data_IF_119138284925
#
_entry.id   IF_119138284925
#
_cell.length_a   1.000
_cell.length_b   1.000
_cell.length_c   1.000
_cell.angle_alpha   90.00
_cell.angle_beta   90.00
_cell.angle_gamma   90.00
#
_symmetry.space_group_name_H-M   'P 1'
#
loop_
_entity.id
_entity.type
_entity.pdbx_description
1 polymer ?
#
# COMPACT_ATOMS: atom_id res chain seq x y z
N UNK A 1 -13.27 -32.98 12.22
CA UNK A 1 -12.83 -31.50 12.69
C UNK A 1 -11.70 -31.01 12.05
N UNK A 2 -12.20 -30.27 10.25
CA UNK A 2 -11.27 -29.80 9.50
C UNK A 2 -10.90 -28.32 10.44
N UNK A 3 -9.62 -28.38 10.71
CA UNK A 3 -9.33 -27.15 11.06
C UNK A 3 -8.93 -26.20 9.89
N UNK A 4 -9.60 -25.52 10.09
CA UNK A 4 -9.59 -24.00 8.92
C UNK A 4 -8.08 -23.28 9.85
N UNK A 5 -7.37 -23.87 9.27
CA UNK A 5 -5.90 -22.88 9.17
C UNK A 5 -6.35 -21.30 8.49
N UNK A 6 -7.30 -20.59 9.47
CA UNK A 6 -6.87 -19.40 9.18
C UNK A 6 -5.62 -18.72 9.19
N UNK A 7 -5.24 -18.43 7.59
CA UNK A 7 -3.73 -17.56 7.20
C UNK A 7 -3.97 -16.58 8.56
N UNK A 8 -2.56 -16.65 9.97
CA UNK A 8 -2.31 -15.61 10.67
C UNK A 8 -2.01 -14.43 9.86
N UNK A 9 -2.80 -13.15 10.26
CA UNK A 9 -2.89 -11.81 9.59
C UNK A 9 -0.99 -11.54 9.73
N UNK A 10 -0.48 -11.30 9.18
CA UNK A 10 1.19 -10.66 8.96
C UNK A 10 1.32 -9.40 9.29
N UNK A 11 1.78 -8.59 9.46
CA UNK A 11 2.17 -7.24 10.08
C UNK A 11 3.15 -6.62 8.94
N UNK A 12 2.77 -5.81 8.60
CA UNK A 12 3.45 -4.87 7.70
C UNK A 12 5.10 -4.03 8.32
N UNK A 13 5.95 -4.28 7.97
CA UNK A 13 6.71 -3.76 9.06
C UNK A 13 6.73 -1.49 8.87
N UNK A 14 6.62 -1.72 6.93
CA UNK A 14 6.61 -0.08 6.51
C UNK A 14 5.23 0.62 7.52
N UNK A 15 4.13 -0.04 7.42
CA UNK A 15 3.03 0.62 7.54
C UNK A 15 2.04 0.26 8.56
N UNK A 16 2.67 -1.04 9.18
CA UNK A 16 1.92 -1.55 10.46
C UNK A 16 -0.02 -2.47 10.44
N UNK A 17 0.05 -2.17 8.79
CA UNK A 17 -1.04 -2.98 8.56
C UNK A 17 -1.00 -4.45 8.89
N UNK A 18 -1.94 -5.10 9.11
CA UNK A 18 -2.39 -6.45 9.54
C UNK A 18 -3.14 -7.32 8.06
N UNK A 19 -2.06 -7.57 7.20
CA UNK A 19 -2.33 -8.75 5.87
C UNK A 19 -2.35 -10.24 5.84
N UNK A 20 -3.25 -10.53 5.25
CA UNK A 20 -3.56 -11.76 5.05
C UNK A 20 -1.72 -12.13 4.08
N UNK A 21 -1.96 -11.69 3.20
CA UNK A 21 -0.63 -11.94 2.08
C UNK A 21 0.13 -10.16 2.12
N UNK A 22 1.26 -10.48 2.55
CA UNK A 22 2.35 -9.74 2.82
C UNK A 22 2.74 -8.95 1.35
N UNK A 23 3.48 -10.28 0.57
CA UNK A 23 3.83 -10.08 -0.55
C UNK A 23 3.11 -8.54 -1.84
N UNK A 24 1.67 -8.91 -1.90
CA UNK A 24 0.29 -8.45 -2.46
C UNK A 24 0.73 -6.96 -2.00
N UNK A 25 0.55 -6.94 -1.03
CA UNK A 25 0.45 -5.81 0.24
C UNK A 25 1.82 -4.75 -0.28
N UNK A 26 2.83 -5.54 -0.34
CA UNK A 26 3.98 -4.90 -0.79
C UNK A 26 3.99 -4.22 -1.66
N UNK A 27 3.56 -5.20 -2.79
CA UNK A 27 3.60 -4.46 -4.23
C UNK A 27 2.59 -3.27 -4.40
N UNK A 28 1.34 -3.56 -3.29
CA UNK A 28 0.48 -2.70 -3.90
C UNK A 28 0.49 -1.33 -3.21
N UNK A 29 1.46 -1.51 -1.75
CA UNK A 29 1.96 -0.23 -1.18
C UNK A 29 2.95 0.98 -2.26
N UNK A 30 4.01 0.04 -2.86
CA UNK A 30 5.13 1.04 -3.77
C UNK A 30 3.61 1.23 -4.59
N UNK A 31 3.27 0.90 -5.25
CA UNK A 31 2.42 1.52 -6.28
C UNK A 31 1.74 2.52 -6.03
N UNK A 32 0.77 2.42 -4.74
CA UNK A 32 -0.08 3.50 -3.79
C UNK A 32 0.86 4.46 -3.98
N UNK A 33 2.09 4.52 -3.41
CA UNK A 33 2.86 6.12 -2.88
C UNK A 33 3.46 6.49 -3.75
N UNK A 34 3.79 5.78 -5.30
CA UNK A 34 4.12 6.38 -6.71
C UNK A 34 2.71 7.28 -7.22
N UNK A 35 1.88 6.71 -6.96
CA UNK A 35 0.57 7.06 -7.82
C UNK A 35 -0.07 8.64 -6.82
N UNK A 36 0.32 8.46 -5.51
CA UNK A 36 0.16 9.77 -4.62
C UNK A 36 0.89 10.51 -5.22
N UNK A 37 2.54 10.35 -5.15
CA UNK A 37 3.61 11.17 -5.70
C UNK A 37 3.19 12.02 -6.51
N UNK A 38 2.78 11.16 -7.71
CA UNK A 38 2.51 11.61 -8.63
C UNK A 38 1.18 12.45 -8.80
N UNK A 39 0.62 12.35 -8.31
CA UNK A 39 -1.04 13.08 -8.08
C UNK A 39 -0.46 14.27 -7.94
N UNK A 40 0.49 14.09 -6.98
CA UNK A 40 0.91 15.31 -6.14
C UNK A 40 1.81 16.30 -7.12
N UNK A 41 2.92 15.71 -7.36
CA UNK A 41 3.80 16.28 -8.57
C UNK A 41 2.85 17.46 -9.58
N UNK A 42 2.03 16.47 -9.97
CA UNK A 42 0.90 17.18 -11.32
C UNK A 42 0.46 18.19 -10.83
N UNK A 43 -0.04 18.11 -9.44
CA UNK A 43 -1.05 19.25 -8.71
C UNK A 43 -0.33 20.31 -8.14
N UNK A 44 1.09 20.19 -7.93
CA UNK A 44 2.10 21.41 -7.34
C UNK A 44 2.21 22.34 -8.76
N UNK A 45 2.56 21.02 -9.77
CA UNK A 45 2.74 21.72 -11.47
C UNK A 45 1.92 23.01 -11.94
N UNK A 46 0.72 22.19 -11.96
CA UNK A 46 -0.66 23.05 -11.71
C UNK A 46 -0.58 24.07 -11.16
N UNK A 47 -0.55 24.02 -9.79
CA UNK A 47 -0.74 25.22 -8.98
C UNK A 47 0.57 26.25 -9.85
N UNK A 48 1.97 25.71 -10.20
CA UNK A 48 2.99 27.09 -10.11
C UNK A 48 2.56 27.38 -11.57
N UNK A 49 1.61 26.84 -12.60
CA UNK A 49 1.40 27.65 -13.44
C UNK A 49 0.25 28.73 -13.53
N UNK A 50 -0.05 29.23 -12.20
CA UNK A 50 -1.63 29.96 -11.66
C UNK A 50 -1.18 31.35 -11.33
#
# INVERSE_FOLDING_TARGET
MESTSQPSPRECPDCHALTADLEAHKLWHSRLVHDIATAVDKDISRRAHT
#
